data_IF_967656110383
#
_entry.id   IF_967656110383
#
_cell.length_a   1.000
_cell.length_b   1.000
_cell.length_c   1.000
_cell.angle_alpha   90.00
_cell.angle_beta   90.00
_cell.angle_gamma   90.00
#
_symmetry.space_group_name_H-M   'P 1'
#
loop_
_entity.id
_entity.type
_entity.pdbx_description
1 polymer ?
#
# COMPACT_ATOMS: atom_id res chain seq x y z
N UNK A 1 -22.57 10.60 21.92
CA UNK A 1 -22.42 11.53 20.64
C UNK A 1 -20.77 12.34 20.79
N UNK A 2 -20.14 11.64 21.12
CA UNK A 2 -19.02 11.94 21.12
C UNK A 2 -17.75 11.59 20.73
N UNK A 3 -16.97 11.85 20.03
CA UNK A 3 -15.45 11.18 19.59
C UNK A 3 -14.97 9.89 18.36
N UNK A 4 -15.97 10.23 17.33
CA UNK A 4 -15.14 9.39 16.00
C UNK A 4 -13.84 10.09 15.67
N UNK A 5 -13.25 10.48 16.80
CA UNK A 5 -11.51 10.16 15.88
C UNK A 5 -11.10 9.06 15.27
N UNK A 6 -11.37 8.75 13.87
CA UNK A 6 -10.74 8.17 12.72
C UNK A 6 -9.39 8.46 13.73
N UNK A 7 -8.75 7.25 13.44
CA UNK A 7 -6.69 7.39 13.42
C UNK A 7 -6.67 8.06 12.42
N UNK A 8 -6.16 9.37 13.08
CA UNK A 8 -5.84 10.37 11.90
C UNK A 8 -4.25 9.45 11.48
N UNK A 9 -4.97 8.77 10.41
CA UNK A 9 -3.58 8.31 9.03
C UNK A 9 -2.34 9.17 9.26
N UNK A 10 -1.43 9.27 9.64
CA UNK A 10 -0.12 10.28 9.70
C UNK A 10 -0.09 10.07 7.87
N UNK A 11 -0.69 11.10 7.25
CA UNK A 11 -1.24 10.89 6.39
C UNK A 11 -0.04 12.17 5.76
N UNK A 12 0.91 12.36 4.85
CA UNK A 12 1.44 13.03 4.58
C UNK A 12 0.69 14.21 4.17
N UNK A 13 0.58 15.20 4.29
CA UNK A 13 0.18 16.49 3.75
C UNK A 13 0.73 16.95 2.68
N UNK A 14 0.84 16.17 1.16
CA UNK A 14 1.66 17.13 -0.18
C UNK A 14 0.52 18.74 0.22
N UNK A 15 1.57 19.69 -0.70
CA UNK A 15 0.56 21.34 -0.74
C UNK A 15 0.75 20.68 -2.30
N UNK A 16 -0.05 21.46 -3.23
CA UNK A 16 -0.52 21.62 -4.55
C UNK A 16 0.43 20.83 -5.45
N UNK A 17 1.91 21.43 -5.39
CA UNK A 17 2.56 21.75 -5.94
C UNK A 17 3.46 20.37 -6.00
N UNK A 18 3.39 19.97 -4.78
CA UNK A 18 4.22 18.10 -4.37
C UNK A 18 2.88 17.23 -5.02
N UNK A 19 1.65 17.31 -5.01
CA UNK A 19 0.35 16.76 -5.41
C UNK A 19 0.91 16.24 -7.05
N UNK A 20 0.92 17.43 -7.94
CA UNK A 20 0.92 17.28 -9.24
C UNK A 20 2.93 16.47 -9.35
N UNK A 21 3.73 17.17 -8.57
CA UNK A 21 4.95 16.23 -9.27
C UNK A 21 4.87 14.92 -8.46
N UNK A 22 4.39 14.52 -7.40
CA UNK A 22 4.11 12.77 -7.17
C UNK A 22 2.75 12.62 -8.34
N UNK A 23 1.76 12.66 -8.61
CA UNK A 23 0.81 12.51 -9.74
C UNK A 23 1.52 12.07 -10.77
N UNK A 24 2.57 13.15 -11.44
CA UNK A 24 3.25 12.85 -12.41
C UNK A 24 4.22 11.86 -12.24
N UNK A 25 4.83 11.63 -11.24
CA UNK A 25 5.43 10.59 -10.82
C UNK A 25 5.12 9.23 -11.11
N UNK A 26 3.45 9.29 -10.53
CA UNK A 26 2.95 7.70 -10.18
C UNK A 26 2.73 7.62 -11.68
N UNK A 27 2.50 8.45 -12.81
CA UNK A 27 2.42 8.57 -14.02
C UNK A 27 2.76 7.99 -14.88
N UNK A 28 4.56 8.40 -14.69
CA UNK A 28 5.50 7.84 -15.52
C UNK A 28 5.92 6.37 -14.80
N UNK A 29 5.74 5.94 -14.06
CA UNK A 29 6.14 4.72 -13.55
C UNK A 29 5.15 3.99 -13.61
N UNK A 30 4.07 4.21 -14.08
CA UNK A 30 2.62 3.45 -14.90
C UNK A 30 3.09 3.31 -16.11
N UNK A 31 3.54 3.94 -16.86
CA UNK A 31 3.75 3.81 -18.78
C UNK A 31 5.07 3.30 -18.74
N UNK A 32 6.33 4.05 -17.96
CA UNK A 32 7.45 3.64 -18.30
C UNK A 32 8.40 2.74 -17.99
N UNK A 33 7.91 2.95 -16.32
CA UNK A 33 8.98 2.01 -15.69
C UNK A 33 9.43 2.94 -14.55
N UNK A 34 10.14 2.63 -13.57
CA UNK A 34 11.47 3.37 -12.33
C UNK A 34 12.08 3.79 -13.30
N UNK A 35 12.89 3.33 -14.31
CA UNK A 35 14.15 4.20 -14.89
C UNK A 35 13.57 5.18 -15.43
N UNK A 36 11.84 5.31 -16.05
CA UNK A 36 11.61 6.70 -16.95
C UNK A 36 10.86 7.74 -15.90
N UNK A 37 11.82 7.90 -14.51
CA UNK A 37 11.53 8.55 -13.73
C UNK A 37 12.65 9.50 -13.46
N UNK A 38 12.67 10.70 -14.08
CA UNK A 38 13.73 11.84 -14.01
C UNK A 38 13.11 12.73 -13.52
N UNK A 39 14.68 13.83 -12.78
CA UNK A 39 14.03 14.85 -12.51
C UNK A 39 13.23 16.03 -13.06
N UNK A 40 13.71 15.77 -14.90
CA UNK A 40 13.62 16.49 -15.97
C UNK A 40 12.02 16.23 -16.18
N UNK A 41 11.63 14.99 -16.57
CA UNK A 41 10.79 14.53 -16.64
C UNK A 41 9.26 14.63 -15.40
N UNK A 42 9.48 14.88 -14.68
CA UNK A 42 8.70 15.21 -13.22
C UNK A 42 8.44 16.60 -13.17
N UNK A 43 9.68 17.20 -13.52
CA UNK A 43 9.20 18.51 -13.28
C UNK A 43 8.73 19.29 -14.55
N UNK A 44 8.88 18.78 -16.03
CA UNK A 44 7.78 18.89 -16.99
C UNK A 44 6.90 18.48 -17.24
N UNK A 45 6.07 17.10 -16.49
CA UNK A 45 4.78 16.90 -16.90
C UNK A 45 3.72 17.48 -15.10
N UNK A 46 4.83 17.71 -14.44
CA UNK A 46 3.57 18.85 -13.27
C UNK A 46 3.76 20.23 -13.60
N UNK A 47 4.79 20.54 -14.90
CA UNK A 47 4.44 21.94 -15.07
C UNK A 47 5.53 23.26 -13.98
N UNK A 48 6.56 22.43 -13.68
CA UNK A 48 7.45 23.28 -12.40
C UNK A 48 8.73 23.10 -12.83
N UNK A 49 9.12 23.79 -12.47
CA UNK A 49 11.09 23.92 -12.48
C UNK A 49 11.43 23.08 -11.90
N UNK A 50 12.82 22.52 -12.83
CA UNK A 50 13.51 21.49 -11.71
C UNK A 50 14.41 21.81 -10.63
N UNK A 51 14.65 23.02 -10.23
CA UNK A 51 14.82 23.77 -8.80
C UNK A 51 13.61 23.58 -7.70
N UNK A 52 12.50 23.59 -8.19
CA UNK A 52 10.93 23.33 -7.64
C UNK A 52 11.04 22.00 -7.23
N UNK A 53 11.29 20.78 -7.82
CA UNK A 53 11.80 19.51 -7.74
C UNK A 53 12.88 19.08 -6.64
N UNK A 54 14.10 19.60 -7.07
CA UNK A 54 15.23 19.53 -6.30
C UNK A 54 15.24 20.09 -4.85
N UNK A 55 14.34 21.15 -4.70
CA UNK A 55 13.98 21.50 -2.98
C UNK A 55 13.35 20.55 -2.03
N UNK A 56 12.42 19.25 -3.01
CA UNK A 56 11.80 18.57 -2.27
C UNK A 56 12.62 17.43 -1.99
N UNK A 57 13.22 17.00 -3.35
CA UNK A 57 13.46 15.65 -3.66
C UNK A 57 15.37 15.58 -4.56
N UNK A 58 16.22 15.33 -3.33
CA UNK A 58 17.46 15.37 -3.75
C UNK A 58 17.84 14.25 -4.94
N UNK A 59 17.26 13.22 -5.44
CA UNK A 59 17.13 12.57 -6.48
C UNK A 59 16.16 11.30 -6.71
N UNK A 60 16.20 11.11 -8.26
CA UNK A 60 15.38 10.72 -8.49
C UNK A 60 14.57 9.15 -7.83
N UNK A 61 15.32 8.49 -7.41
CA UNK A 61 15.09 7.87 -6.18
C UNK A 61 14.36 7.86 -5.15
N UNK A 62 14.68 9.05 -4.37
CA UNK A 62 13.38 9.82 -3.58
C UNK A 62 12.18 10.05 -4.19
N UNK A 63 12.23 10.77 -5.67
CA UNK A 63 10.81 10.66 -6.11
C UNK A 63 10.33 9.51 -5.82
N UNK A 64 10.67 8.48 -6.54
CA UNK A 64 10.23 7.20 -7.16
C UNK A 64 9.38 6.54 -5.90
N UNK A 65 10.34 6.63 -4.64
CA UNK A 65 9.56 6.12 -2.59
C UNK A 65 8.93 7.24 -2.59
N UNK A 66 8.50 8.56 -3.03
CA UNK A 66 7.48 9.45 -2.95
C UNK A 66 6.24 9.23 -3.72
N UNK A 67 6.50 8.50 -4.84
CA UNK A 67 5.34 8.55 -5.38
C UNK A 67 4.75 6.90 -5.28
N UNK A 68 5.84 6.13 -4.87
CA UNK A 68 4.97 4.66 -4.10
C UNK A 68 4.33 4.77 -3.33
N UNK A 69 4.94 6.15 -2.12
CA UNK A 69 3.91 6.05 -1.15
C UNK A 69 2.85 7.33 -1.28
N UNK A 70 3.08 8.13 -2.18
CA UNK A 70 1.67 8.41 -2.73
C UNK A 70 0.59 7.43 -3.44
N UNK A 71 0.67 6.89 -4.31
CA UNK A 71 0.12 5.29 -4.60
C UNK A 71 -0.75 4.74 -3.41
N UNK A 72 0.46 4.73 -2.42
CA UNK A 72 -0.21 3.42 -1.33
C UNK A 72 -1.38 3.82 -0.79
N UNK A 73 -0.87 5.59 -0.66
CA UNK A 73 -1.83 6.40 0.30
C UNK A 73 -2.99 6.68 -0.64
N UNK A 74 -3.15 6.58 -1.58
CA UNK A 74 -4.29 6.92 -2.77
C UNK A 74 -5.22 5.80 -2.85
N UNK A 75 -4.71 4.52 -2.18
CA UNK A 75 -5.33 2.85 -2.49
C UNK A 75 -5.81 2.69 -1.18
N UNK A 76 -5.24 3.50 0.26
CA UNK A 76 -5.89 3.45 1.84
C UNK A 76 -7.06 4.29 1.20
N UNK A 77 -6.68 5.21 0.45
CA UNK A 77 -7.99 6.39 1.03
C UNK A 77 -9.48 5.56 0.32
N UNK A 78 -9.41 4.97 -0.76
CA UNK A 78 -10.52 3.92 -0.43
C UNK A 78 -11.06 3.01 0.41
N UNK A 79 -10.65 3.07 1.82
CA UNK A 79 -11.27 2.34 2.92
C UNK A 79 -11.19 3.58 3.80
N UNK A 80 -12.60 4.32 3.86
CA UNK A 80 -12.26 5.58 4.59
C UNK A 80 -12.39 5.48 6.24
N UNK A 81 -12.76 3.99 6.65
CA UNK A 81 -13.22 3.73 8.09
C UNK A 81 -12.33 2.88 8.16
N UNK A 82 -11.81 2.48 9.13
CA UNK A 82 -11.03 1.25 9.87
C UNK A 82 -11.79 0.66 9.93
N UNK A 83 -11.61 -1.29 9.21
CA UNK A 83 -12.59 -1.98 9.98
C UNK A 83 -12.95 -2.57 11.66
N UNK A 84 -14.68 -2.64 12.01
CA UNK A 84 -14.70 -3.10 13.34
C UNK A 84 -15.04 -4.44 13.63
N UNK A 85 -14.65 -5.56 12.73
CA UNK A 85 -14.55 -6.80 12.77
C UNK A 85 -14.09 -7.59 11.88
N UNK A 86 -13.47 -8.48 12.46
CA UNK A 86 -12.54 -9.52 11.67
C UNK A 86 -12.67 -9.94 10.52
N UNK A 87 -14.39 -10.08 9.77
CA UNK A 87 -14.86 -10.42 8.55
C UNK A 87 -14.10 -9.28 7.70
N UNK A 88 -14.63 -8.09 8.47
CA UNK A 88 -14.07 -6.11 7.54
C UNK A 88 -13.08 -6.17 7.06
N UNK A 89 -11.83 -6.93 8.42
CA UNK A 89 -10.29 -6.74 7.66
C UNK A 89 -9.94 -7.89 7.38
N UNK A 90 -10.25 -8.93 7.16
CA UNK A 90 -10.23 -9.83 5.89
C UNK A 90 -10.70 -9.31 4.78
N UNK A 91 -11.92 -8.92 4.76
CA UNK A 91 -12.57 -8.18 3.76
C UNK A 91 -11.58 -7.11 2.92
N UNK A 92 -11.13 -6.17 3.59
CA UNK A 92 -10.36 -5.22 3.09
C UNK A 92 -8.89 -5.56 2.85
N UNK A 93 -8.53 -6.48 3.23
CA UNK A 93 -6.99 -7.29 3.15
C UNK A 93 -7.22 -7.61 1.69
N UNK A 94 -7.97 -8.37 1.51
CA UNK A 94 -8.51 -9.10 -0.12
C UNK A 94 -8.64 -8.30 -1.17
N UNK A 95 -9.78 -6.92 -0.81
CA UNK A 95 -10.02 -6.04 -1.54
C UNK A 95 -9.19 -5.04 -1.69
N UNK A 96 -7.75 -4.81 -1.27
CA UNK A 96 -6.63 -4.03 -1.00
C UNK A 96 -5.57 -5.16 -1.47
N UNK A 97 -5.23 -5.86 -1.68
CA UNK A 97 -5.02 -7.23 -2.33
C UNK A 97 -5.15 -6.81 -3.83
N UNK A 98 -6.27 -7.26 -4.35
CA UNK A 98 -6.64 -7.15 -5.61
C UNK A 98 -6.74 -5.41 -6.16
N UNK A 99 -7.15 -4.37 -5.29
CA UNK A 99 -6.85 -2.90 -6.56
C UNK A 99 -5.04 -3.11 -6.29
N UNK A 100 -4.72 -3.42 -5.01
CA UNK A 100 -2.97 -3.19 -5.40
C UNK A 100 -2.67 -3.84 -6.61
N UNK A 101 -2.34 -5.07 -7.16
CA UNK A 101 -2.28 -5.86 -8.30
C UNK A 101 -2.81 -5.37 -9.50
N UNK A 102 -4.09 -4.85 -9.33
CA UNK A 102 -4.71 -4.20 -10.57
C UNK A 102 -4.08 -2.93 -11.10
N UNK A 103 -3.56 -2.03 -9.77
CA UNK A 103 -3.02 -0.74 -9.84
C UNK A 103 -2.28 -0.21 -11.18
N UNK A 104 -2.88 0.43 -12.29
CA UNK A 104 -1.32 0.37 -13.32
C UNK A 104 0.06 0.34 -12.53
N UNK A 105 0.19 1.08 -12.08
CA UNK A 105 1.42 1.83 -11.51
C UNK A 105 1.72 0.23 -10.49
N UNK A 106 1.84 -0.34 -9.83
CA UNK A 106 1.66 -1.79 -8.93
C UNK A 106 1.85 -2.81 -9.89
N UNK A 107 0.45 -3.27 -10.69
CA UNK A 107 0.55 -4.42 -11.48
C UNK A 107 2.03 -4.25 -12.53
N UNK A 108 1.66 -3.26 -13.05
CA UNK A 108 3.48 -3.04 -13.82
C UNK A 108 4.62 -3.48 -12.92
N UNK A 109 4.76 -2.94 -11.95
CA UNK A 109 5.93 -3.30 -11.02
C UNK A 109 6.10 -4.95 -10.65
N UNK A 110 5.02 -5.77 -10.47
CA UNK A 110 4.57 -6.70 -10.09
C UNK A 110 5.08 -7.58 -11.25
N UNK A 111 4.64 -7.26 -12.49
CA UNK A 111 4.31 -7.99 -13.58
C UNK A 111 5.75 -7.84 -14.38
N UNK A 112 6.50 -6.54 -14.68
CA UNK A 112 7.66 -6.47 -15.39
C UNK A 112 9.09 -5.68 -14.87
N UNK A 113 8.92 -5.11 -13.37
CA UNK A 113 10.14 -4.57 -12.41
C UNK A 113 10.10 -5.59 -11.44
N UNK A 114 9.85 -6.64 -10.97
CA UNK A 114 10.15 -7.51 -9.73
C UNK A 114 11.03 -7.54 -8.83
N UNK A 115 12.06 -7.24 -9.24
CA UNK A 115 13.41 -6.94 -8.68
C UNK A 115 13.54 -5.66 -8.02
N UNK A 116 12.64 -4.19 -8.88
CA UNK A 116 12.64 -2.91 -8.41
C UNK A 116 11.92 -2.75 -7.40
N UNK A 117 10.58 -3.73 -7.11
CA UNK A 117 9.76 -3.72 -6.73
C UNK A 117 9.96 -4.10 -5.25
N UNK A 118 10.82 -5.41 -5.19
CA UNK A 118 11.36 -6.07 -4.10
C UNK A 118 12.61 -5.31 -3.39
N UNK A 119 13.20 -4.48 -3.87
CA UNK A 119 14.07 -3.14 -3.80
C UNK A 119 13.35 -2.58 -2.91
N UNK A 120 12.34 -1.88 -2.94
CA UNK A 120 11.32 -0.58 -1.90
C UNK A 120 10.40 -1.42 -0.97
N UNK A 121 10.85 -2.89 -1.15
CA UNK A 121 9.78 -3.48 -0.64
C UNK A 121 10.37 -4.31 0.63
N UNK A 122 11.36 -5.18 0.81
CA UNK A 122 11.89 -5.67 1.48
C UNK A 122 13.08 -5.42 2.50
N UNK A 123 14.13 -4.57 1.37
CA UNK A 123 15.40 -4.13 2.32
C UNK A 123 14.82 -2.95 3.39
N UNK A 124 13.59 -2.36 3.69
CA UNK A 124 13.89 -1.66 4.88
C UNK A 124 11.98 -1.02 4.74
N UNK A 125 12.07 -1.23 6.05
CA UNK A 125 10.26 -0.47 6.51
C UNK A 125 10.34 0.99 5.73
N UNK A 126 9.29 1.01 4.36
CA UNK A 126 9.11 2.21 4.39
C UNK A 126 7.98 3.15 4.92
N UNK A 127 7.65 4.53 4.25
CA UNK A 127 6.48 5.20 4.28
C UNK A 127 5.21 4.39 3.84
N UNK A 128 5.18 3.34 2.89
CA UNK A 128 4.27 2.76 2.47
C UNK A 128 3.60 1.77 3.35
N UNK A 129 4.71 0.75 3.95
CA UNK A 129 4.67 0.05 4.66
C UNK A 129 4.29 0.55 6.35
N UNK A 130 4.41 2.03 6.69
CA UNK A 130 3.99 1.92 7.66
C UNK A 130 2.76 2.30 7.31
N UNK A 131 2.36 2.89 6.77
CA UNK A 131 0.85 3.59 6.82
C UNK A 131 -0.15 2.72 6.79
N UNK A 132 0.27 1.16 5.93
CA UNK A 132 -0.70 0.09 6.26
C UNK A 132 -0.37 -0.23 7.15
N UNK A 133 0.48 -0.26 8.18
CA UNK A 133 0.21 -1.29 9.16
C UNK A 133 -0.50 -0.36 10.75
N UNK A 134 -0.06 0.73 10.04
CA UNK A 134 -0.81 1.85 11.55
C UNK A 134 -2.41 1.76 10.95
N UNK A 135 -2.47 1.80 9.79
CA UNK A 135 -4.15 1.48 9.57
C UNK A 135 -4.75 -0.02 9.70
N UNK A 136 -3.50 -1.10 9.75
CA UNK A 136 -4.29 -2.53 9.66
C UNK A 136 -4.30 -2.74 11.25
N UNK A 137 -3.30 -1.83 12.27
CA UNK A 137 -3.67 -2.05 13.79
C UNK A 137 -4.64 -1.25 14.42
N UNK A 138 -4.81 -0.44 13.76
CA UNK A 138 -6.20 0.43 14.34
C UNK A 138 -7.42 -0.15 14.04
N UNK A 139 -7.79 -1.23 13.07
CA UNK A 139 -8.62 -1.60 12.42
C UNK A 139 -8.73 -2.96 13.36
N UNK A 140 -7.41 -3.66 13.40
CA UNK A 140 -7.46 -4.83 14.56
C UNK A 140 -7.91 -4.37 15.97
N UNK A 141 -7.57 -3.16 16.51
CA UNK A 141 -7.61 -2.83 17.82
C UNK A 141 -9.05 -2.45 17.89
N UNK A 142 -10.01 -1.86 16.74
CA UNK A 142 -11.34 -2.14 16.96
C UNK A 142 -12.44 -3.53 16.76
N UNK A 143 -11.80 -4.37 16.22
CA UNK A 143 -12.20 -5.40 15.95
C UNK A 143 -12.04 -6.18 17.24
N UNK A 144 -10.67 -6.16 18.11
CA UNK A 144 -10.95 -6.69 19.64
C UNK A 144 -11.89 -6.11 20.35
N UNK A 145 -12.00 -4.77 20.33
CA UNK A 145 -13.02 -4.15 21.09
C UNK A 145 -14.80 -4.89 20.90
N UNK A 146 -14.55 -4.96 19.80
CA UNK A 146 -15.78 -6.22 19.68
C UNK A 146 -15.73 -7.92 19.99
N UNK A 147 -14.87 -8.49 20.22
CA UNK A 147 -14.49 -9.76 21.11
C UNK A 147 -14.41 -10.26 19.15
N UNK A 148 -13.90 -9.94 18.10
CA UNK A 148 -14.19 -10.74 17.05
C UNK A 148 -13.08 -11.11 16.60
N UNK A 149 -11.52 -10.73 17.46
CA UNK A 149 -10.35 -10.77 16.87
C UNK A 149 -9.36 -11.33 18.50
N UNK A 150 -8.73 -12.15 18.03
CA UNK A 150 -8.07 -12.71 19.47
C UNK A 150 -7.13 -11.47 20.29
N UNK A 151 -6.84 -11.97 21.34
CA UNK A 151 -6.05 -11.40 22.20
C UNK A 151 -4.57 -11.08 21.52
N UNK A 152 -3.99 -9.79 21.99
CA UNK A 152 -2.33 -9.80 21.71
C UNK A 152 -2.14 -8.39 20.78
N UNK A 153 -1.02 -7.73 20.90
CA UNK A 153 -0.82 -6.75 20.70
C UNK A 153 -0.85 -6.35 19.17
N UNK A 154 -2.01 -4.89 18.99
CA UNK A 154 -2.03 -4.66 17.31
C UNK A 154 -1.72 -4.55 16.49
N UNK A 155 -0.23 -4.28 16.47
CA UNK A 155 0.63 -4.14 16.04
C UNK A 155 1.45 -5.62 15.53
N UNK A 156 1.49 -6.18 16.23
CA UNK A 156 2.20 -7.61 16.18
C UNK A 156 1.52 -7.99 14.88
N UNK A 157 -0.05 -8.25 14.90
CA UNK A 157 -1.41 -9.04 14.27
C UNK A 157 -0.62 -8.17 12.95
N UNK A 158 -0.88 -6.99 12.79
CA UNK A 158 -0.88 -6.11 11.14
C UNK A 158 0.88 -6.24 11.10
N UNK A 159 1.65 -6.47 11.71
CA UNK A 159 2.97 -7.05 10.72
C UNK A 159 2.38 -8.50 10.49
N UNK A 160 2.21 -9.82 10.85
CA UNK A 160 1.96 -10.74 10.29
C UNK A 160 0.54 -10.64 9.16
N UNK A 161 -0.47 -10.00 9.51
CA UNK A 161 -0.83 -9.70 8.12
C UNK A 161 -0.45 -9.07 6.62
N UNK A 162 0.20 -7.98 7.37
CA UNK A 162 1.14 -7.68 5.88
C UNK A 162 1.91 -8.41 5.51
N UNK A 163 2.62 -9.10 6.39
CA UNK A 163 3.42 -10.21 5.41
C UNK A 163 2.31 -11.12 4.63
N UNK A 164 1.57 -11.98 5.55
CA UNK A 164 0.53 -12.83 4.66
C UNK A 164 0.68 -12.47 2.70
N UNK A 165 -0.29 -11.33 3.42
CA UNK A 165 -1.09 -10.41 1.97
C UNK A 165 0.20 -10.26 1.43
N UNK A 166 1.48 -9.70 1.79
CA UNK A 166 2.39 -9.17 0.82
C UNK A 166 3.04 -10.44 -0.10
N UNK A 167 3.40 -11.29 0.82
CA UNK A 167 3.92 -12.85 0.12
C UNK A 167 2.88 -13.33 -0.46
N UNK A 168 1.55 -13.72 -0.32
CA UNK A 168 0.52 -13.30 -1.46
C UNK A 168 0.62 -12.48 -2.64
N UNK A 169 0.51 -11.27 -2.30
CA UNK A 169 0.70 -10.33 -3.67
C UNK A 169 1.42 -10.40 -4.76
N UNK A 170 3.21 -10.81 -3.71
CA UNK A 170 4.40 -10.80 -4.67
C UNK A 170 4.35 -12.46 -5.60
N UNK A 171 4.09 -13.04 -4.90
CA UNK A 171 3.99 -14.65 -5.69
C UNK A 171 2.50 -14.59 -6.49
N UNK A 172 1.72 -13.82 -6.37
CA UNK A 172 0.48 -14.43 -7.36
C UNK A 172 0.79 -15.16 -8.81
N UNK A 173 1.69 -14.25 -9.73
CA UNK A 173 1.49 -14.93 -10.41
C UNK A 173 2.32 -16.06 -11.09
N UNK A 174 3.40 -16.26 -10.24
CA UNK A 174 4.33 -17.67 -9.90
C UNK A 174 3.39 -18.51 -9.79
N UNK A 175 2.27 -18.58 -8.82
CA UNK A 175 1.59 -19.80 -8.49
C UNK A 175 -0.01 -19.72 -9.40
N UNK A 176 -0.14 -18.59 -10.40
CA UNK A 176 -1.59 -18.57 -10.68
C UNK A 176 -1.89 -19.47 -12.16
N UNK A 177 -0.75 -20.15 -12.18
CA UNK A 177 -0.99 -21.64 -12.95
C UNK A 177 -1.17 -22.55 -11.88
N UNK A 178 -0.78 -22.94 -11.38
CA UNK A 178 -1.80 -24.03 -10.14
C UNK A 178 -3.06 -23.61 -9.35
N UNK A 179 -3.07 -22.71 -8.87
CA UNK A 179 -4.76 -22.08 -8.22
C UNK A 179 -4.79 -20.96 -9.14
N UNK A 180 -6.83 -21.21 -9.37
CA UNK A 180 -6.99 -19.87 -10.15
C UNK A 180 -7.59 -18.79 -9.12
N UNK A 181 -7.99 -17.92 -9.02
CA UNK A 181 -8.24 -16.14 -8.53
C UNK A 181 -8.72 -16.61 -7.69
N UNK A 182 -10.03 -17.62 -7.77
CA UNK A 182 -10.99 -17.44 -6.70
C UNK A 182 -11.12 -18.40 -5.60
N UNK A 183 -9.74 -19.47 -5.83
CA UNK A 183 -9.95 -20.61 -4.89
C UNK A 183 -8.17 -19.76 -4.04
N UNK A 184 -7.50 -19.30 -4.74
CA UNK A 184 -6.46 -18.22 -4.78
C UNK A 184 -6.75 -16.87 -3.21
N UNK A 185 -8.24 -16.76 -3.56
CA UNK A 185 -8.73 -15.60 -2.91
C UNK A 185 -9.17 -16.31 -1.66
N UNK A 186 -9.85 -17.46 -1.95
CA UNK A 186 -10.29 -18.39 -0.81
C UNK A 186 -9.13 -18.95 0.20
N UNK A 187 -8.49 -19.32 -0.14
CA UNK A 187 -7.50 -20.17 0.54
C UNK A 187 -6.30 -18.68 1.38
N UNK A 188 -6.08 -17.41 0.73
CA UNK A 188 -6.32 -16.47 1.63
C UNK A 188 -7.06 -15.62 2.45
N UNK A 189 -8.08 -15.56 2.28
CA UNK A 189 -9.23 -15.56 3.33
C UNK A 189 -8.89 -16.55 4.63
N UNK A 190 -8.88 -18.09 4.54
CA UNK A 190 -8.59 -18.66 5.31
C UNK A 190 -7.24 -18.38 6.01
N UNK A 191 -6.51 -18.09 5.40
CA UNK A 191 -4.59 -17.64 6.29
C UNK A 191 -4.92 -16.92 6.72
N UNK A 192 -5.82 -15.29 6.63
CA UNK A 192 -5.60 -13.82 7.38
C UNK A 192 -7.03 -14.43 8.13
N UNK A 193 -8.47 -15.29 8.29
CA UNK A 193 -9.23 -15.37 9.04
C UNK A 193 -8.82 -16.13 10.08
N UNK A 194 -7.91 -17.12 9.34
CA UNK A 194 -7.66 -18.18 10.82
C UNK A 194 -6.47 -17.40 11.89
N UNK A 195 -5.36 -16.78 11.43
CA UNK A 195 -4.62 -15.76 12.18
C UNK A 195 -5.85 -15.05 12.90
N UNK A 196 -6.69 -14.60 12.77
CA UNK A 196 -6.97 -13.41 13.57
C UNK A 196 -8.51 -14.38 14.48
N UNK A 197 -8.43 -15.57 14.14
CA UNK A 197 -9.35 -16.01 15.38
C UNK A 197 -9.78 -15.91 16.50
N UNK A 198 -10.94 -15.72 17.48
CA UNK A 198 -10.58 -15.55 18.92
C UNK A 198 -10.29 -16.98 19.75
#
# INVERSE_FOLDING_TARGET
MEDRQAAELDRPSWNEAETRMLDAAVELIAVRGVDGVTVAEVARNAGVSRPTVYRRWASADEIVRAALHRATVSLIEQFPDPAHSRDEIVRDVLRFSELFRTDPLYGRLLEREPEVFTRYTLQRIGSSQRVILTWLASAIANAQRGGTVRPGAPSDLAVMLLLIAQSAILSYDTVSALIDEPHWSTELWHALDGHLRP
#
